data_IF_241184645686
#
_entry.id   IF_241184645686
#
_cell.length_a   1.000
_cell.length_b   1.000
_cell.length_c   1.000
_cell.angle_alpha   90.00
_cell.angle_beta   90.00
_cell.angle_gamma   90.00
#
_symmetry.space_group_name_H-M   'P 1'
#
loop_
_entity.id
_entity.type
_entity.pdbx_description
1 polymer ?
#
# COMPACT_ATOMS: atom_id res chain seq x y z
N UNK A 1 18.69 -3.93 -13.10
CA UNK A 1 17.94 -4.81 -12.92
C UNK A 1 16.63 -4.42 -12.42
N UNK A 2 15.11 -4.75 -12.76
CA UNK A 2 13.75 -4.15 -12.08
C UNK A 2 13.86 -5.19 -10.41
N UNK A 3 14.32 -4.81 -9.72
CA UNK A 3 14.25 -5.06 -7.93
C UNK A 3 13.21 -4.82 -7.24
N UNK A 4 12.45 -3.94 -7.80
CA UNK A 4 11.52 -3.43 -6.79
C UNK A 4 9.81 -3.48 -7.67
N UNK A 5 8.97 -3.11 -6.88
CA UNK A 5 7.57 -3.00 -7.33
C UNK A 5 7.23 -1.43 -6.84
N UNK A 6 6.39 -1.14 -8.31
CA UNK A 6 5.51 0.44 -7.85
C UNK A 6 4.16 -0.05 -8.00
N UNK A 7 3.25 0.49 -6.51
CA UNK A 7 2.39 0.42 -6.84
C UNK A 7 1.07 1.75 -6.54
N UNK A 8 0.55 2.17 -7.22
CA UNK A 8 -0.59 3.37 -6.98
C UNK A 8 -2.07 2.43 -6.43
N UNK A 9 -2.56 2.96 -5.69
CA UNK A 9 -3.03 2.16 -4.43
C UNK A 9 -3.91 3.34 -3.98
N UNK A 10 -5.08 2.97 -4.15
CA UNK A 10 -6.39 3.63 -3.14
C UNK A 10 -6.97 2.95 -2.06
N UNK A 11 -6.70 3.49 -0.83
CA UNK A 11 -7.24 2.71 0.60
C UNK A 11 -7.41 3.69 1.49
N UNK A 12 -8.42 2.61 2.48
CA UNK A 12 -9.50 3.94 3.16
C UNK A 12 -8.37 4.38 4.36
N UNK A 13 -9.32 5.35 4.66
CA UNK A 13 -8.49 6.54 5.88
C UNK A 13 -8.17 5.75 7.23
N UNK A 14 -8.83 5.24 7.23
CA UNK A 14 -8.57 4.14 8.67
C UNK A 14 -7.42 3.15 8.69
N UNK A 15 -6.69 3.23 7.65
CA UNK A 15 -5.48 1.56 7.15
C UNK A 15 -4.40 2.28 7.05
N UNK A 16 -3.78 2.28 8.02
CA UNK A 16 -2.22 2.53 8.09
C UNK A 16 -1.53 2.19 6.73
N UNK A 17 -0.23 2.76 6.57
CA UNK A 17 -0.26 2.43 4.96
C UNK A 17 1.35 1.71 5.53
N UNK A 18 1.62 0.96 6.41
CA UNK A 18 2.79 0.33 7.27
C UNK A 18 1.64 -1.55 7.31
N UNK A 19 0.44 -1.19 7.35
CA UNK A 19 -0.31 -2.12 7.74
C UNK A 19 -0.52 -2.97 6.00
N UNK A 20 -0.86 -1.61 5.08
CA UNK A 20 -1.07 -2.16 3.59
C UNK A 20 -0.01 -2.59 3.16
N UNK A 21 1.47 -2.08 2.92
CA UNK A 21 2.55 -2.35 2.79
C UNK A 21 2.87 -4.34 3.67
N UNK A 22 2.91 -4.22 4.97
CA UNK A 22 2.74 -5.73 5.61
C UNK A 22 1.85 -6.46 4.57
N UNK A 23 0.31 -6.06 4.25
CA UNK A 23 -0.46 -7.21 3.95
C UNK A 23 0.08 -7.54 2.13
N UNK A 24 0.43 -6.42 1.72
CA UNK A 24 0.68 -7.16 -0.19
C UNK A 24 1.89 -7.32 -0.06
N UNK A 25 3.07 -7.10 0.70
CA UNK A 25 4.34 -7.60 0.77
C UNK A 25 3.83 -9.41 1.45
N UNK A 26 3.29 -9.56 2.23
CA UNK A 26 3.18 -11.05 3.28
C UNK A 26 2.19 -11.86 2.15
N UNK A 27 1.19 -11.11 1.30
CA UNK A 27 0.52 -12.28 0.83
C UNK A 27 0.86 -12.51 -0.50
N UNK A 28 1.89 -11.18 -0.96
CA UNK A 28 2.99 -11.63 -2.58
C UNK A 28 3.91 -12.54 -2.22
N UNK A 29 4.20 -12.53 -1.09
CA UNK A 29 5.24 -13.75 -0.60
C UNK A 29 5.08 -14.90 -0.67
N UNK A 30 3.60 -15.10 0.01
CA UNK A 30 3.07 -16.50 0.08
C UNK A 30 2.43 -17.15 -1.19
N UNK A 31 1.80 -16.08 -1.79
CA UNK A 31 1.36 -16.86 -3.01
C UNK A 31 2.52 -17.27 -4.42
N UNK A 32 3.70 -16.14 -4.50
CA UNK A 32 4.79 -16.36 -5.29
C UNK A 32 5.92 -17.06 -5.03
N UNK A 33 5.85 -17.68 -3.79
CA UNK A 33 6.63 -18.93 -3.31
C UNK A 33 6.14 -20.19 -3.27
N UNK A 34 4.78 -20.29 -3.28
CA UNK A 34 4.05 -20.97 -3.97
C UNK A 34 3.83 -21.72 -5.22
N UNK A 35 3.97 -20.89 -6.26
CA UNK A 35 3.84 -20.70 -7.67
C UNK A 35 5.29 -21.07 -8.25
N UNK A 36 6.24 -20.42 -7.81
CA UNK A 36 7.89 -20.24 -7.93
C UNK A 36 8.40 -21.02 -6.81
N UNK A 37 8.77 -21.94 -6.52
CA UNK A 37 9.51 -22.75 -5.19
C UNK A 37 11.12 -22.56 -5.42
N UNK A 38 11.89 -22.15 -6.79
CA UNK A 38 13.07 -21.62 -6.30
C UNK A 38 13.31 -20.22 -5.47
N UNK A 39 12.02 -20.07 -5.48
CA UNK A 39 12.02 -18.07 -4.63
C UNK A 39 12.43 -19.03 -2.89
N UNK A 40 11.89 -20.24 -2.68
CA UNK A 40 12.04 -20.63 -1.47
C UNK A 40 13.56 -20.39 -0.75
N UNK A 41 14.35 -20.66 -1.52
CA UNK A 41 15.70 -20.11 -1.29
C UNK A 41 16.01 -19.10 -0.37
N UNK A 42 15.51 -18.26 -1.11
CA UNK A 42 15.67 -16.57 -0.39
C UNK A 42 15.08 -16.69 1.04
N UNK A 43 15.93 -16.15 2.02
CA UNK A 43 15.24 -16.01 3.76
C UNK A 43 13.91 -15.16 3.38
N UNK A 44 14.10 -14.15 2.69
CA UNK A 44 12.76 -13.12 2.59
C UNK A 44 13.03 -12.85 1.01
N UNK A 45 11.49 -12.32 0.43
CA UNK A 45 11.53 -12.36 -0.54
C UNK A 45 11.44 -10.42 -0.52
N UNK A 46 11.67 -10.14 -0.20
CA UNK A 46 10.93 -8.62 0.15
C UNK A 46 12.18 -8.44 0.91
N UNK A 47 12.83 -7.01 0.47
CA UNK A 47 13.33 -6.11 2.09
C UNK A 47 12.47 -5.63 3.19
N UNK A 48 12.76 -5.24 4.38
CA UNK A 48 12.06 -5.35 5.16
C UNK A 48 11.15 -4.12 4.99
N UNK A 49 11.90 -2.81 4.00
CA UNK A 49 11.62 -1.09 4.01
C UNK A 49 10.86 -1.44 3.26
N UNK A 50 9.97 -0.22 2.99
CA UNK A 50 9.51 -0.09 2.09
C UNK A 50 8.83 1.82 2.12
N UNK A 51 8.66 2.25 1.01
CA UNK A 51 8.13 3.96 0.68
C UNK A 51 7.25 4.08 0.20
N UNK A 52 6.56 4.95 0.67
CA UNK A 52 5.05 5.59 0.32
C UNK A 52 5.00 6.77 0.59
N UNK A 53 4.47 7.69 -0.37
CA UNK A 53 3.88 8.96 -0.74
C UNK A 53 2.54 9.10 -1.00
N UNK A 54 2.07 10.13 -0.51
CA UNK A 54 0.74 10.29 -0.73
C UNK A 54 0.84 11.03 -2.59
N UNK A 55 -0.26 10.92 -2.91
CA UNK A 55 -0.29 11.70 -4.26
C UNK A 55 -1.71 12.00 -4.36
N UNK A 56 -2.00 13.28 -4.16
CA UNK A 56 -2.71 14.59 -3.86
C UNK A 56 -3.16 16.27 -3.79
N UNK A 57 -3.52 16.47 -5.24
CA UNK A 57 -4.04 17.18 -4.94
C UNK A 57 -5.76 17.31 -4.33
N UNK A 58 -5.55 17.32 -3.19
CA UNK A 58 -6.99 17.66 -2.77
C UNK A 58 -7.37 18.78 -2.73
N UNK A 59 -8.18 19.56 -3.48
CA UNK A 59 -8.03 20.76 -3.68
C UNK A 59 -8.38 21.82 -2.26
N UNK A 60 -8.91 22.57 -1.95
CA UNK A 60 -9.49 23.28 -1.06
C UNK A 60 -10.74 23.30 -0.80
N UNK A 61 -11.39 23.21 -2.34
CA UNK A 61 -12.77 22.80 -2.27
C UNK A 61 -12.86 21.41 -1.79
N UNK A 62 -12.33 20.29 -2.09
CA UNK A 62 -12.88 18.91 -1.65
C UNK A 62 -13.14 19.46 -0.23
N UNK A 63 -11.74 19.71 0.48
CA UNK A 63 -11.49 19.40 1.90
C UNK A 63 -13.11 20.54 2.63
N UNK A 64 -13.47 21.86 2.25
CA UNK A 64 -14.26 22.39 2.45
C UNK A 64 -15.84 21.92 2.35
N UNK A 65 -16.03 21.31 0.92
CA UNK A 65 -17.31 20.26 0.94
C UNK A 65 -17.13 19.16 2.07
N UNK A 66 -16.25 18.59 2.27
CA UNK A 66 -16.48 17.52 3.56
C UNK A 66 -16.62 17.93 4.47
N UNK A 67 -15.51 19.24 4.89
CA UNK A 67 -16.24 19.68 6.39
C UNK A 67 -18.17 20.18 6.59
N UNK A 68 -18.71 20.62 5.34
CA UNK A 68 -19.61 21.48 5.57
C UNK A 68 -20.94 20.02 5.78
N UNK A 69 -20.52 18.95 4.74
CA UNK A 69 -21.25 17.75 4.75
C UNK A 69 -21.71 17.09 6.51
N UNK A 70 -20.25 17.27 6.62
CA UNK A 70 -20.09 16.81 8.25
C UNK A 70 -21.01 17.20 9.41
N UNK A 71 -21.09 18.88 8.94
CA UNK A 71 -22.02 19.79 9.90
C UNK A 71 -23.44 19.14 9.90
N UNK A 72 -23.88 18.97 8.88
CA UNK A 72 -25.55 18.88 8.53
C UNK A 72 -25.83 17.41 8.99
N UNK A 73 -25.07 16.69 9.85
CA UNK A 73 -25.33 15.17 10.32
C UNK A 73 -25.61 15.19 12.33
#
# INVERSE_FOLDING_TARGET
MPDHVHCFLNVPTHESPADVARWIKGRASHHLRREFPHLKKLPSLWSPSYFVASTGAASTEVVRKYIENQKSN
#
